data_IF_449765470755
#
_entry.id   IF_449765470755
#
_cell.length_a   1.000
_cell.length_b   1.000
_cell.length_c   1.000
_cell.angle_alpha   90.00
_cell.angle_beta   90.00
_cell.angle_gamma   90.00
#
_symmetry.space_group_name_H-M   'P 1'
#
loop_
_entity.id
_entity.type
_entity.pdbx_description
1 polymer ?
#
# COMPACT_ATOMS: atom_id res chain seq x y z
N UNK A 1 -40.32 -20.57 34.47
CA UNK A 1 -40.16 -19.72 35.79
C UNK A 1 -40.03 -18.41 34.89
N UNK A 2 -40.77 -17.56 35.10
CA UNK A 2 -40.61 -16.04 33.97
C UNK A 2 -39.60 -15.40 34.42
N UNK A 3 -38.89 -14.87 33.46
CA UNK A 3 -37.95 -14.07 33.13
C UNK A 3 -37.88 -12.42 34.24
N UNK A 4 -39.03 -11.98 34.51
CA UNK A 4 -38.99 -10.64 35.12
C UNK A 4 -38.71 -11.20 36.64
N UNK A 5 -38.98 -12.79 36.92
CA UNK A 5 -38.66 -13.27 38.78
C UNK A 5 -37.07 -13.44 38.40
N UNK A 6 -36.40 -13.49 37.61
CA UNK A 6 -35.07 -13.74 37.37
C UNK A 6 -33.65 -12.36 37.22
N UNK A 7 -35.07 -11.10 36.44
CA UNK A 7 -34.29 -10.33 36.74
C UNK A 7 -34.31 -9.13 37.95
N UNK A 8 -35.96 -9.65 39.05
CA UNK A 8 -36.05 -8.90 40.54
C UNK A 8 -35.17 -9.30 40.92
N UNK A 9 -34.68 -10.61 40.84
CA UNK A 9 -33.74 -11.11 42.21
C UNK A 9 -32.13 -10.38 41.54
N UNK A 10 -31.38 -10.65 40.20
CA UNK A 10 -30.46 -10.26 39.57
C UNK A 10 -30.63 -8.33 40.33
N UNK A 11 -31.78 -7.84 40.52
CA UNK A 11 -31.51 -6.33 40.69
C UNK A 11 -31.31 -6.38 41.76
N UNK A 12 -32.10 -7.20 43.28
CA UNK A 12 -31.40 -7.16 44.71
C UNK A 12 -30.34 -7.50 45.12
N UNK A 13 -29.47 -8.54 43.87
CA UNK A 13 -28.35 -8.70 44.30
C UNK A 13 -27.47 -7.98 44.05
N UNK A 14 -27.46 -6.99 43.31
CA UNK A 14 -26.74 -5.58 42.91
C UNK A 14 -26.81 -4.87 43.90
N UNK A 15 -27.91 -4.17 44.41
CA UNK A 15 -28.60 -3.81 45.47
C UNK A 15 -27.85 -3.57 46.72
N UNK A 16 -27.13 -5.02 47.03
CA UNK A 16 -26.60 -6.00 48.42
C UNK A 16 -25.14 -5.67 48.03
N UNK A 17 -24.70 -5.55 46.58
CA UNK A 17 -23.19 -5.45 46.42
C UNK A 17 -22.31 -4.45 47.22
N UNK A 18 -20.82 -4.20 47.92
CA UNK A 18 -20.40 -3.31 47.60
C UNK A 18 -19.87 -2.10 47.38
N UNK A 19 -19.81 -0.95 47.05
CA UNK A 19 -19.75 -0.26 45.72
C UNK A 19 -18.59 -0.44 45.06
N UNK A 20 -17.04 -1.33 45.50
CA UNK A 20 -16.18 -1.62 44.87
C UNK A 20 -16.07 -2.65 44.54
N UNK A 21 -17.37 -3.59 44.60
CA UNK A 21 -17.55 -4.79 44.01
C UNK A 21 -18.13 -4.25 42.50
N UNK A 22 -19.31 -3.17 42.80
CA UNK A 22 -19.94 -2.68 41.57
C UNK A 22 -19.19 -2.12 40.90
N UNK A 23 -18.07 -1.37 41.22
CA UNK A 23 -17.34 -0.84 40.25
C UNK A 23 -16.16 -1.73 39.21
N UNK A 24 -16.00 -2.60 39.95
CA UNK A 24 -15.30 -3.74 39.41
C UNK A 24 -16.44 -4.51 38.16
N UNK A 25 -17.18 -5.03 38.61
CA UNK A 25 -18.25 -5.46 37.64
C UNK A 25 -18.41 -4.37 36.32
N UNK A 26 -18.86 -3.49 36.37
CA UNK A 26 -19.15 -2.54 35.03
C UNK A 26 -17.62 -2.18 34.84
N UNK A 27 -16.90 -1.98 34.98
CA UNK A 27 -15.30 -1.95 34.59
C UNK A 27 -15.12 -3.05 33.91
N UNK A 28 -15.34 -4.29 34.07
CA UNK A 28 -15.38 -5.28 33.57
C UNK A 28 -16.24 -5.37 32.10
N UNK A 29 -17.28 -4.73 32.12
CA UNK A 29 -18.21 -5.29 31.11
C UNK A 29 -17.84 -4.00 30.36
N UNK A 30 -17.69 -2.64 30.51
CA UNK A 30 -16.88 -1.83 29.95
C UNK A 30 -15.74 -1.99 29.22
N UNK A 31 -14.80 -3.18 29.85
CA UNK A 31 -13.40 -3.25 29.01
C UNK A 31 -14.12 -4.11 27.84
N UNK A 32 -14.91 -5.52 28.36
CA UNK A 32 -15.66 -5.98 26.94
C UNK A 32 -16.43 -5.26 25.97
N UNK A 33 -17.36 -4.33 26.50
CA UNK A 33 -17.91 -3.26 25.78
C UNK A 33 -16.84 -2.59 24.80
N UNK A 34 -15.67 -2.20 25.16
CA UNK A 34 -14.58 -1.35 24.43
C UNK A 34 -14.01 -2.45 23.82
N UNK A 35 -14.03 -3.66 23.74
CA UNK A 35 -13.32 -4.72 22.93
C UNK A 35 -14.24 -4.54 21.91
N UNK A 36 -15.42 -4.63 21.76
CA UNK A 36 -16.31 -5.38 20.61
C UNK A 36 -16.84 -4.07 20.08
N UNK A 37 -16.75 -2.97 20.60
CA UNK A 37 -16.70 -1.46 19.75
C UNK A 37 -15.37 -0.89 18.94
N UNK A 38 -14.31 -1.15 19.74
CA UNK A 38 -12.66 -1.01 19.59
C UNK A 38 -12.71 -2.48 17.91
N UNK A 39 -13.20 -2.30 16.42
CA UNK A 39 -12.51 -3.06 15.97
C UNK A 39 -11.18 -3.52 15.75
N UNK A 40 -11.23 -4.84 16.15
CA UNK A 40 -9.94 -5.69 16.58
C UNK A 40 -9.45 -5.13 15.16
N UNK A 41 -8.07 -4.71 15.38
CA UNK A 41 -6.91 -4.25 14.26
C UNK A 41 -6.70 -5.54 13.95
N UNK A 42 -7.25 -6.34 13.07
CA UNK A 42 -7.27 -7.38 12.16
C UNK A 42 -5.86 -6.90 11.32
N UNK A 43 -4.78 -7.61 12.26
CA UNK A 43 -3.27 -6.88 11.51
C UNK A 43 -3.17 -7.31 9.95
N UNK A 44 -3.59 -8.63 9.74
CA UNK A 44 -3.68 -8.98 8.38
C UNK A 44 -4.09 -8.07 7.18
N UNK A 45 -5.49 -7.49 7.26
CA UNK A 45 -5.83 -7.32 6.04
C UNK A 45 -5.81 -5.68 5.63
N UNK A 46 -5.23 -5.00 6.66
CA UNK A 46 -5.08 -3.68 6.40
C UNK A 46 -3.44 -3.23 6.24
N UNK A 47 -2.93 -3.96 5.73
CA UNK A 47 -1.31 -4.53 5.41
C UNK A 47 -1.02 -4.32 4.40
N UNK A 48 -1.70 -5.44 3.39
CA UNK A 48 -1.79 -6.44 2.31
C UNK A 48 -1.94 -4.74 1.36
N UNK A 49 -3.64 -4.32 1.57
CA UNK A 49 -3.82 -3.19 1.01
C UNK A 49 -3.06 -2.19 1.03
N UNK A 50 -2.61 -1.85 1.74
CA UNK A 50 -1.39 -0.71 1.80
C UNK A 50 0.12 -0.71 1.32
N UNK A 51 0.67 -2.11 1.14
CA UNK A 51 1.27 -2.62 0.46
C UNK A 51 0.93 -2.78 -1.15
N UNK A 52 -0.42 -2.80 -1.60
CA UNK A 52 -0.66 -2.72 -2.45
C UNK A 52 -0.70 -1.40 -3.58
N UNK A 53 -1.59 -1.07 -2.57
CA UNK A 53 -1.27 0.53 -2.93
C UNK A 53 -0.15 1.28 -3.40
N UNK A 54 0.61 1.15 -2.69
CA UNK A 54 1.76 1.37 -2.60
C UNK A 54 2.62 1.06 -3.70
N UNK A 55 2.55 0.15 -4.24
CA UNK A 55 3.39 -0.72 -5.60
C UNK A 55 2.45 0.12 -6.67
N UNK A 56 1.10 -0.09 -6.43
CA UNK A 56 0.52 0.58 -7.71
C UNK A 56 0.64 2.23 -7.66
N UNK A 57 0.77 2.94 -6.68
CA UNK A 57 1.70 4.20 -6.89
C UNK A 57 3.06 4.55 -7.44
N UNK A 58 3.73 3.50 -7.15
CA UNK A 58 5.09 3.26 -7.63
C UNK A 58 4.91 3.01 -9.66
N UNK A 59 3.83 2.55 -9.65
CA UNK A 59 3.87 1.95 -10.88
C UNK A 59 3.76 3.14 -12.15
N UNK A 60 2.67 3.61 -11.28
CA UNK A 60 2.56 5.14 -12.17
C UNK A 60 3.49 6.66 -11.63
N UNK A 61 3.99 6.51 -10.73
CA UNK A 61 5.92 7.25 -11.03
C UNK A 61 6.70 6.59 -11.54
N UNK A 62 6.78 5.28 -11.86
CA UNK A 62 8.00 4.71 -12.86
C UNK A 62 7.36 5.01 -14.16
N UNK A 63 6.21 5.26 -14.55
CA UNK A 63 5.04 5.47 -15.96
C UNK A 63 6.11 6.83 -16.14
N UNK A 64 5.79 8.13 -15.40
CA UNK A 64 6.16 9.18 -15.08
C UNK A 64 7.05 9.81 -15.60
N UNK A 65 8.69 8.84 -14.69
CA UNK A 65 9.63 9.14 -14.87
C UNK A 65 10.23 8.35 -16.07
N UNK A 66 9.91 7.20 -16.70
CA UNK A 66 9.98 6.65 -17.93
C UNK A 66 9.91 7.33 -19.01
N UNK A 67 8.66 8.01 -19.18
CA UNK A 67 8.23 9.00 -19.86
C UNK A 67 9.37 10.19 -20.20
N UNK A 68 9.22 11.07 -19.09
CA UNK A 68 10.51 11.97 -18.74
C UNK A 68 11.75 11.54 -19.35
N UNK A 69 11.80 10.63 -19.34
CA UNK A 69 13.77 10.00 -19.24
C UNK A 69 13.55 9.47 -20.67
N UNK A 70 13.01 8.93 -21.56
CA UNK A 70 12.80 8.77 -22.79
C UNK A 70 12.58 9.63 -23.48
N UNK A 71 11.85 11.05 -23.33
CA UNK A 71 12.26 12.48 -23.59
C UNK A 71 13.55 13.18 -24.08
N UNK A 72 13.97 12.82 -22.63
CA UNK A 72 15.55 13.64 -22.11
C UNK A 72 16.50 12.38 -23.32
N UNK A 73 16.39 11.26 -23.77
CA UNK A 73 17.44 10.44 -24.52
C UNK A 73 16.63 10.65 -25.66
N UNK A 74 15.94 11.03 -26.13
CA UNK A 74 14.98 11.01 -27.66
C UNK A 74 15.53 12.34 -27.85
N UNK A 75 15.94 13.16 -27.04
CA UNK A 75 16.06 14.47 -27.08
C UNK A 75 17.84 14.74 -27.26
N UNK A 76 18.94 14.09 -26.64
CA UNK A 76 20.40 13.74 -26.44
C UNK A 76 20.57 13.26 -27.95
N UNK A 77 19.17 11.82 -28.98
CA UNK A 77 19.62 11.30 -29.92
C UNK A 77 19.63 12.00 -31.05
N UNK A 78 18.48 13.07 -30.65
CA UNK A 78 18.90 13.73 -31.61
C UNK A 78 19.24 14.85 -31.77
N UNK A 79 19.61 14.80 -30.52
CA UNK A 79 20.92 16.23 -31.26
C UNK A 79 22.35 16.39 -31.67
N UNK A 80 22.80 14.95 -31.06
CA UNK A 80 24.27 14.62 -31.00
C UNK A 80 24.26 13.25 -31.98
N UNK A 81 22.91 12.83 -32.69
CA UNK A 81 22.95 11.73 -33.29
C UNK A 81 22.14 11.54 -34.47
N UNK A 82 21.62 12.81 -34.80
CA UNK A 82 20.24 12.74 -35.92
C UNK A 82 20.74 11.70 -36.95
N UNK A 83 21.46 11.46 -37.58
CA UNK A 83 21.34 10.46 -38.39
C UNK A 83 21.32 9.03 -37.72
N UNK A 84 21.55 8.63 -36.56
CA UNK A 84 20.86 7.80 -36.29
C UNK A 84 19.47 7.86 -36.32
N UNK A 85 19.00 8.34 -35.49
CA UNK A 85 17.55 8.37 -35.70
C UNK A 85 16.89 8.45 -36.31
N UNK A 86 16.98 9.34 -37.69
CA UNK A 86 16.31 9.18 -38.92
C UNK A 86 16.58 7.47 -39.68
N UNK A 87 17.68 6.72 -39.62
CA UNK A 87 17.83 5.30 -39.68
C UNK A 87 16.91 4.88 -39.05
N UNK A 88 17.41 4.91 -38.07
CA UNK A 88 16.12 3.86 -36.67
C UNK A 88 14.80 4.01 -37.29
N UNK A 89 14.02 5.59 -37.28
CA UNK A 89 12.84 5.76 -37.28
C UNK A 89 12.28 5.60 -38.64
N UNK A 90 12.96 5.12 -39.47
CA UNK A 90 12.71 4.36 -40.70
C UNK A 90 13.02 2.73 -40.63
N UNK A 91 13.98 2.07 -39.95
CA UNK A 91 13.68 0.66 -39.46
C UNK A 91 12.53 0.73 -38.40
N UNK A 92 12.26 1.81 -37.99
CA UNK A 92 10.63 1.25 -37.26
C UNK A 92 9.75 1.77 -37.57
N UNK A 93 9.61 2.44 -38.76
CA UNK A 93 8.56 2.89 -39.77
C UNK A 93 7.82 4.36 -39.02
N UNK A 94 8.33 4.86 -38.06
CA UNK A 94 8.01 6.01 -37.63
C UNK A 94 9.15 6.59 -36.36
N UNK A 95 8.74 8.10 -36.47
CA UNK A 95 9.46 8.52 -35.16
C UNK A 95 9.03 7.91 -33.99
N UNK A 96 8.03 8.27 -34.14
CA UNK A 96 7.18 7.96 -33.03
C UNK A 96 7.04 6.62 -32.71
N UNK A 97 7.08 5.37 -32.64
CA UNK A 97 7.65 4.14 -32.25
C UNK A 97 9.14 4.11 -32.00
N UNK A 98 9.81 4.55 -32.47
CA UNK A 98 11.10 5.08 -31.50
C UNK A 98 10.92 5.40 -30.82
N UNK A 99 10.15 6.64 -30.55
CA UNK A 99 10.05 7.22 -28.78
C UNK A 99 9.45 6.30 -28.26
N UNK A 100 8.25 5.88 -28.41
CA UNK A 100 8.08 4.78 -27.56
C UNK A 100 8.80 3.37 -27.06
N UNK A 101 9.70 3.06 -28.20
CA UNK A 101 10.83 2.28 -28.07
C UNK A 101 11.91 2.62 -26.41
N UNK A 102 12.09 3.95 -26.45
CA UNK A 102 13.30 4.63 -25.99
C UNK A 102 12.16 4.15 -24.59
N UNK A 103 11.11 4.94 -24.23
CA UNK A 103 10.10 5.15 -23.14
C UNK A 103 10.10 3.64 -22.57
N UNK A 104 9.53 2.21 -23.38
CA UNK A 104 9.68 1.28 -22.83
C UNK A 104 11.36 0.50 -22.03
N UNK A 105 12.20 0.84 -22.85
CA UNK A 105 13.29 0.38 -22.55
C UNK A 105 13.95 1.29 -21.19
N UNK A 106 13.42 2.55 -20.90
CA UNK A 106 13.23 3.64 -19.73
C UNK A 106 12.50 3.22 -18.51
N UNK A 107 11.33 2.58 -19.06
CA UNK A 107 11.15 1.92 -18.20
C UNK A 107 11.14 0.62 -17.40
N UNK A 108 11.67 -0.20 -18.40
CA UNK A 108 12.10 -1.46 -18.18
C UNK A 108 13.54 -1.01 -17.12
N UNK A 109 14.10 0.12 -17.61
CA UNK A 109 15.28 0.02 -17.02
C UNK A 109 14.88 0.50 -15.36
N UNK A 110 14.22 1.62 -14.99
CA UNK A 110 13.70 1.67 -13.51
C UNK A 110 13.19 0.07 -12.95
N UNK A 111 12.54 -0.43 -13.22
CA UNK A 111 11.89 -1.80 -12.46
C UNK A 111 14.08 -2.29 -12.33
N UNK A 112 14.75 -2.14 -13.50
CA UNK A 112 15.48 -3.39 -12.99
C UNK A 112 16.75 -2.84 -11.73
N UNK A 113 16.52 -1.07 -12.03
CA UNK A 113 17.37 -0.45 -10.69
C UNK A 113 16.69 -0.75 -8.88
N UNK A 114 15.73 -0.67 -9.65
CA UNK A 114 14.45 -1.10 -8.25
C UNK A 114 14.79 -2.91 -7.80
N UNK A 115 15.04 -3.27 -8.41
CA UNK A 115 15.08 -4.75 -8.07
C UNK A 115 16.74 -4.72 -7.56
N UNK A 116 17.35 -4.60 -8.28
CA UNK A 116 18.87 -4.06 -7.93
C UNK A 116 18.48 -3.29 -5.74
N UNK A 117 18.30 -2.29 -6.27
CA UNK A 117 17.99 -2.17 -4.61
C UNK A 117 17.70 -2.61 -3.85
N UNK A 118 16.22 -3.02 -4.12
CA UNK A 118 15.86 -4.36 -3.17
C UNK A 118 16.66 -5.33 -2.65
N UNK A 119 17.53 -6.29 -4.18
CA UNK A 119 18.19 -6.84 -3.71
C UNK A 119 19.44 -6.50 -2.51
N UNK A 120 20.22 -5.32 -2.99
CA UNK A 120 21.06 -5.09 -2.35
C UNK A 120 21.19 -4.91 -0.75
N UNK A 121 19.70 -3.76 -0.41
CA UNK A 121 18.52 -4.05 0.87
C UNK A 121 19.00 -5.76 1.82
N UNK A 122 18.61 -6.12 1.07
CA UNK A 122 18.41 -7.82 1.20
C UNK A 122 19.73 -8.54 1.64
N UNK A 123 20.82 -8.13 1.21
CA UNK A 123 21.92 -8.64 1.82
C UNK A 123 22.59 -7.44 2.45
N UNK A 124 22.23 -6.66 2.64
CA UNK A 124 22.89 -5.43 3.84
C UNK A 124 22.07 -5.52 5.36
N UNK A 125 20.82 -6.04 5.42
CA UNK A 125 20.45 -6.45 6.19
C UNK A 125 20.77 -7.87 6.95
N UNK A 126 21.89 -8.57 6.31
CA UNK A 126 22.09 -9.97 7.21
C UNK A 126 23.59 -9.32 8.51
#
# INVERSE_FOLDING_TARGET
>A
MSIERQFSRSIKQIERMPQKALYRQTKLITKRFDMLLTPKKGGAKGSMGKKVAREILWFFASILIGFLLGFIFYSIIAHFYYDFLVKASHVMGSVINFYYFLFIVAFVGIYVVRAVNWAIKLTLQK
#
